data_IF_208450301077
#
_entry.id   IF_208450301077
#
_cell.length_a   1.000
_cell.length_b   1.000
_cell.length_c   1.000
_cell.angle_alpha   90.00
_cell.angle_beta   90.00
_cell.angle_gamma   90.00
#
_symmetry.space_group_name_H-M   'P 1'
#
loop_
_entity.id
_entity.type
_entity.pdbx_description
1 polymer ?
#
# COMPACT_ATOMS: atom_id res chain seq x y z
N UNK A 1 6.10 -17.92 -12.74
CA UNK A 1 6.69 -16.42 -12.12
C UNK A 1 7.46 -15.87 -12.71
N UNK A 2 6.91 -14.57 -13.28
CA UNK A 2 7.92 -13.85 -14.10
C UNK A 2 8.68 -12.82 -13.54
N UNK A 3 9.93 -12.54 -14.08
CA UNK A 3 10.87 -12.13 -13.39
C UNK A 3 10.98 -10.32 -13.81
N UNK A 4 11.49 -9.63 -13.30
CA UNK A 4 10.98 -8.11 -14.24
C UNK A 4 12.24 -7.88 -14.96
N UNK A 5 11.79 -7.67 -16.67
CA UNK A 5 12.87 -6.95 -17.69
C UNK A 5 13.25 -6.12 -17.14
N UNK A 6 14.95 -5.76 -17.55
CA UNK A 6 15.41 -4.29 -17.95
C UNK A 6 14.22 -3.13 -17.76
N UNK A 7 13.50 -3.25 -19.25
CA UNK A 7 12.74 -2.21 -19.23
C UNK A 7 11.71 -1.69 -18.15
N UNK A 8 11.55 -2.80 -17.29
CA UNK A 8 10.60 -2.42 -16.13
C UNK A 8 11.36 -1.74 -14.50
N UNK A 9 12.77 -2.47 -14.55
CA UNK A 9 13.60 -2.19 -13.28
C UNK A 9 13.85 -0.52 -13.56
N UNK A 10 13.60 -0.21 -15.33
CA UNK A 10 13.93 1.01 -15.81
C UNK A 10 13.03 2.12 -15.18
N UNK A 11 11.74 1.78 -14.99
CA UNK A 11 10.60 2.31 -15.44
C UNK A 11 10.18 2.86 -13.74
N UNK A 12 10.39 1.42 -13.17
CA UNK A 12 10.07 1.66 -11.84
C UNK A 12 11.10 2.16 -10.74
N UNK A 13 12.55 2.54 -11.64
CA UNK A 13 13.52 3.22 -10.99
C UNK A 13 13.03 4.84 -10.96
N UNK A 14 12.19 5.34 -11.97
CA UNK A 14 12.10 6.26 -12.27
C UNK A 14 10.96 7.10 -11.79
N UNK A 15 9.90 5.94 -11.21
CA UNK A 15 8.43 5.97 -10.83
C UNK A 15 9.02 6.07 -8.99
N UNK A 16 10.06 5.57 -8.60
CA UNK A 16 9.99 5.33 -7.31
C UNK A 16 10.02 6.32 -6.48
N UNK A 17 10.26 7.56 -6.80
CA UNK A 17 10.42 8.54 -6.09
C UNK A 17 9.12 9.06 -5.94
N UNK A 18 8.61 9.06 -6.62
CA UNK A 18 6.89 9.64 -6.64
C UNK A 18 6.24 8.29 -5.99
N UNK A 19 6.34 7.34 -6.17
CA UNK A 19 5.37 6.28 -5.08
C UNK A 19 6.10 6.70 -3.64
N UNK A 20 7.38 6.32 -3.29
CA UNK A 20 7.45 7.07 -2.23
C UNK A 20 7.15 7.76 -1.56
N UNK A 21 7.09 9.17 -1.86
CA UNK A 21 6.46 10.42 -2.15
C UNK A 21 4.93 10.61 -1.85
N UNK A 22 4.24 9.60 -2.32
CA UNK A 22 3.07 9.08 -2.08
C UNK A 22 2.69 8.45 -1.15
N UNK A 23 3.36 7.10 -0.85
CA UNK A 23 3.24 6.70 0.13
C UNK A 23 3.63 7.06 1.26
N UNK A 24 4.48 8.32 1.41
CA UNK A 24 4.74 8.69 2.82
C UNK A 24 3.88 9.67 2.72
N UNK A 25 2.83 10.56 2.12
CA UNK A 25 1.40 11.15 2.31
C UNK A 25 0.43 10.29 2.94
N UNK A 26 0.40 8.94 2.63
CA UNK A 26 -0.78 8.31 2.93
C UNK A 26 0.00 7.98 4.86
N UNK A 27 0.38 7.54 4.91
CA UNK A 27 1.39 7.09 6.18
C UNK A 27 1.01 8.38 6.98
N UNK A 28 1.63 9.78 6.68
CA UNK A 28 1.41 11.00 7.54
C UNK A 28 -0.38 11.14 7.55
N UNK A 29 -0.90 10.76 6.99
CA UNK A 29 -2.56 10.93 6.93
C UNK A 29 -2.87 10.15 7.77
N UNK A 30 -2.38 8.86 7.87
CA UNK A 30 -2.69 7.95 8.44
C UNK A 30 -2.59 8.41 9.99
N UNK A 31 -1.35 9.04 10.04
CA UNK A 31 -0.99 9.61 11.76
C UNK A 31 -1.76 10.46 12.26
N UNK A 32 -2.02 11.13 11.46
CA UNK A 32 -2.84 12.45 11.93
C UNK A 32 -4.51 11.35 12.12
N UNK A 33 -4.54 10.79 12.00
CA UNK A 33 -5.93 10.45 12.12
C UNK A 33 -5.70 9.46 13.73
N UNK A 34 -4.57 8.67 13.67
CA UNK A 34 -4.44 8.40 15.06
C UNK A 34 -4.50 9.11 16.10
N UNK A 35 -3.41 9.98 15.71
CA UNK A 35 -2.53 11.02 16.92
C UNK A 35 -3.88 12.45 17.44
N UNK A 36 -4.20 12.44 16.34
CA UNK A 36 -4.77 14.13 15.98
C UNK A 36 -6.04 13.70 16.57
N UNK A 37 -6.89 12.58 16.04
CA UNK A 37 -8.53 12.59 15.74
C UNK A 37 -9.10 13.17 14.95
N UNK A 38 -8.42 13.41 13.61
CA UNK A 38 -8.66 14.00 12.71
C UNK A 38 -10.09 13.58 12.47
N UNK A 39 -10.81 12.42 12.27
CA UNK A 39 -11.33 11.72 11.97
C UNK A 39 -11.99 11.31 10.55
N UNK A 40 -12.97 11.15 9.74
CA UNK A 40 -12.53 10.42 8.50
C UNK A 40 -12.22 11.32 7.32
N UNK A 41 -11.99 12.18 7.41
CA UNK A 41 -11.26 12.86 6.25
C UNK A 41 -9.79 12.83 6.25
N UNK A 42 -9.04 12.42 7.29
CA UNK A 42 -7.13 12.31 6.97
C UNK A 42 -7.25 10.69 6.37
N UNK A 43 -8.23 9.64 7.31
CA UNK A 43 -8.62 8.61 6.36
C UNK A 43 -8.67 8.26 4.84
N UNK A 44 -9.64 9.00 4.52
CA UNK A 44 -9.94 9.22 2.87
C UNK A 44 -8.51 9.77 2.25
N UNK A 45 -8.08 10.40 2.97
CA UNK A 45 -6.68 10.98 2.60
C UNK A 45 -5.87 10.16 1.87
N UNK A 46 -5.51 9.36 3.05
CA UNK A 46 -4.95 7.93 2.96
C UNK A 46 -5.22 7.05 2.29
N UNK A 47 -6.18 6.67 2.11
CA UNK A 47 -6.62 5.94 0.68
C UNK A 47 -6.51 6.45 -0.45
N UNK A 48 -7.16 7.61 -0.97
CA UNK A 48 -6.82 8.28 -1.60
C UNK A 48 -5.39 8.02 -2.47
N UNK A 49 -4.71 8.60 -1.75
CA UNK A 49 -2.79 8.09 -1.72
C UNK A 49 -2.54 7.01 -2.42
N UNK A 50 -3.01 5.72 -1.51
CA UNK A 50 -3.19 4.63 -2.10
C UNK A 50 -3.66 4.13 -3.00
N UNK A 51 -4.93 4.48 -2.97
CA UNK A 51 -5.99 4.16 -4.77
C UNK A 51 -4.33 4.73 -5.55
N UNK A 52 -3.70 6.28 -5.81
CA UNK A 52 -2.88 6.30 -6.81
C UNK A 52 -1.73 5.60 -7.26
N UNK A 53 -1.29 4.77 -5.68
CA UNK A 53 -0.07 4.13 -6.12
C UNK A 53 -0.62 2.76 -6.43
N UNK A 54 -1.57 2.44 -6.47
CA UNK A 54 -2.31 1.08 -7.18
C UNK A 54 -2.15 1.15 -8.57
N UNK A 55 -2.61 2.15 -8.50
CA UNK A 55 -3.01 2.79 -10.19
C UNK A 55 -1.83 3.29 -10.99
N UNK A 56 -0.53 3.50 -10.83
CA UNK A 56 0.26 3.92 -11.01
C UNK A 56 1.40 2.46 -11.10
N UNK A 57 0.87 0.95 -10.08
CA UNK A 57 1.58 0.23 -10.25
C UNK A 57 1.14 -0.97 -11.56
N UNK A 58 -0.17 -0.50 -11.01
CA UNK A 58 -1.18 -1.35 -12.27
C UNK A 58 -0.77 -0.84 -13.52
N UNK A 59 -0.37 0.20 -13.97
CA UNK A 59 -0.02 0.68 -15.47
C UNK A 59 1.29 0.01 -15.90
N UNK A 60 2.47 0.24 -14.90
CA UNK A 60 3.65 -0.74 -15.23
C UNK A 60 3.56 -1.73 -14.61
N UNK A 61 2.39 -2.70 -14.76
CA UNK A 61 2.36 -4.11 -14.50
C UNK A 61 2.57 -4.97 -13.36
N UNK A 62 3.15 -4.37 -12.69
CA UNK A 62 3.68 -4.18 -11.19
C UNK A 62 2.74 -5.17 -10.26
N UNK A 63 1.76 -6.44 -10.72
CA UNK A 63 0.54 -7.09 -10.62
C UNK A 63 0.44 -7.25 -8.96
N UNK A 64 1.68 -8.12 -8.40
CA UNK A 64 1.64 -8.24 -7.30
C UNK A 64 1.78 -7.11 -6.38
N UNK A 65 2.44 -6.15 -5.89
CA UNK A 65 2.57 -4.64 -5.46
C UNK A 65 1.29 -3.82 -5.98
N UNK A 66 0.66 -3.72 -6.81
CA UNK A 66 -0.65 -3.43 -7.21
C UNK A 66 -1.75 -3.63 -6.01
N UNK A 67 -1.77 -5.26 -6.35
CA UNK A 67 -2.91 -5.92 -5.29
C UNK A 67 -2.78 -5.60 -4.31
N UNK A 68 -1.47 -5.13 -3.48
CA UNK A 68 -1.16 -5.13 -2.20
C UNK A 68 -1.85 -3.65 -1.93
N UNK A 69 -1.24 -2.97 -2.83
CA UNK A 69 -1.83 -1.15 -2.61
C UNK A 69 -3.01 -1.15 -2.53
N UNK A 70 -3.85 -2.04 -3.61
CA UNK A 70 -5.47 -1.77 -3.19
C UNK A 70 -6.17 -2.44 -2.56
N UNK A 71 -5.41 -3.47 -1.59
CA UNK A 71 -6.22 -3.78 -0.49
C UNK A 71 -6.13 -3.13 0.81
N UNK A 72 -4.63 -2.06 0.41
CA UNK A 72 -4.30 -1.32 1.54
C UNK A 72 -5.58 -0.10 1.60
N UNK A 73 -5.88 0.38 -0.23
CA UNK A 73 -6.86 0.99 -0.25
C UNK A 73 -8.33 0.43 0.22
N UNK A 74 -8.68 -0.42 0.24
CA UNK A 74 -10.18 -0.91 0.57
C UNK A 74 -10.03 -1.01 1.95
N UNK A 75 -9.00 -1.42 2.96
CA UNK A 75 -8.87 -0.99 4.29
C UNK A 75 -9.01 0.32 4.82
N UNK A 76 -8.53 0.92 4.05
CA UNK A 76 -8.39 2.55 4.72
C UNK A 76 -9.89 3.02 4.17
N UNK A 77 -10.59 2.80 3.19
CA UNK A 77 -11.88 2.94 3.46
C UNK A 77 -12.60 2.73 4.32
N UNK A 78 -12.76 1.20 4.43
CA UNK A 78 -13.60 0.77 5.47
C UNK A 78 -12.87 0.70 7.27
N UNK A 79 -12.15 1.58 7.60
CA UNK A 79 -11.95 2.22 8.22
C UNK A 79 -12.86 3.37 8.49
N UNK A 80 -12.56 4.38 7.04
CA UNK A 80 -13.02 5.70 7.08
C UNK A 80 -14.36 5.07 7.17
N UNK A 81 -15.07 4.17 6.62
CA UNK A 81 -16.80 3.89 7.05
C UNK A 81 -17.32 3.28 8.40
N UNK A 82 -16.24 3.43 8.85
CA UNK A 82 -16.55 2.88 10.53
C UNK A 82 -16.80 0.58 10.22
N UNK A 83 -16.70 0.53 8.95
CA UNK A 83 -17.37 -0.77 8.98
C UNK A 83 -16.17 -2.06 9.50
N UNK A 84 -14.96 -1.64 10.00
CA UNK A 84 -13.95 -2.62 10.87
C UNK A 84 -13.67 -2.42 11.86
N UNK A 85 -14.25 -3.83 12.51
CA UNK A 85 -14.15 -3.48 14.73
C UNK A 85 -12.48 -3.94 14.64
N UNK A 86 -11.87 -3.49 15.95
CA UNK A 86 -11.09 -3.40 16.19
C UNK A 86 -10.08 -2.77 15.09
N UNK A 87 -10.53 -1.40 15.79
CA UNK A 87 -9.33 -0.61 15.04
C UNK A 87 -7.91 -0.11 15.28
N UNK A 88 -7.43 -0.59 16.37
CA UNK A 88 -6.04 -0.40 16.87
C UNK A 88 -5.23 -1.28 16.00
N UNK A 89 -5.85 -2.39 15.74
CA UNK A 89 -5.29 -3.31 15.34
C UNK A 89 -4.46 -3.30 13.26
N UNK A 90 -6.22 -2.88 13.30
CA UNK A 90 -6.14 -2.18 11.61
C UNK A 90 -5.35 -1.17 11.16
N UNK A 91 -5.48 -0.16 12.45
CA UNK A 91 -4.22 1.00 11.73
C UNK A 91 -3.18 0.46 11.81
N UNK A 92 -2.82 -0.53 12.58
CA UNK A 92 -1.35 -0.64 12.82
C UNK A 92 -0.51 -1.91 11.95
N UNK A 93 -1.73 -2.60 11.53
CA UNK A 93 -1.60 -3.30 9.87
C UNK A 93 -1.08 -2.72 8.83
N UNK A 94 -2.42 -1.39 8.59
CA UNK A 94 -2.03 -0.41 7.59
C UNK A 94 -1.03 0.12 7.38
N UNK A 95 -0.66 0.58 8.84
CA UNK A 95 0.88 2.08 8.84
C UNK A 95 1.86 0.86 8.36
N UNK A 96 1.91 -0.77 9.17
CA UNK A 96 3.03 -1.88 8.77
C UNK A 96 2.82 -1.94 6.90
N UNK A 97 1.99 -1.96 6.42
CA UNK A 97 2.12 -2.16 4.76
C UNK A 97 2.86 -1.30 4.47
N UNK A 98 2.14 0.31 4.98
CA UNK A 98 2.27 1.26 4.22
C UNK A 98 4.14 1.83 3.82
N UNK A 99 4.78 1.00 5.38
CA UNK A 99 6.51 1.13 5.27
C UNK A 99 6.55 -0.59 4.35
N UNK A 100 6.03 -1.28 4.23
CA UNK A 100 6.65 -2.47 4.01
C UNK A 100 6.78 -2.53 2.64
N UNK A 101 6.02 -1.75 1.64
CA UNK A 101 5.81 -1.48 0.23
C UNK A 101 6.82 -1.00 -0.63
N UNK A 102 7.16 0.46 -0.08
CA UNK A 102 8.74 0.83 -0.49
C UNK A 102 9.89 0.03 -0.12
N UNK A 103 9.95 -1.21 0.90
CA UNK A 103 11.18 -1.85 1.17
C UNK A 103 11.06 -3.13 -0.04
N UNK A 104 9.80 -3.13 -0.40
CA UNK A 104 9.28 -4.68 -1.24
C UNK A 104 10.08 -3.57 -2.82
N UNK A 105 9.20 -2.61 -3.07
CA UNK A 105 9.95 -2.44 -4.18
C UNK A 105 11.35 -1.77 -4.77
N UNK A 106 12.08 -1.08 -3.59
CA UNK A 106 13.16 -1.38 -3.75
C UNK A 106 14.60 -2.63 -3.66
N UNK A 107 13.62 -3.75 -3.48
CA UNK A 107 14.65 -4.56 -3.70
C UNK A 107 14.05 -4.82 -5.28
N UNK A 108 13.08 -4.79 -6.12
CA UNK A 108 12.76 -4.98 -7.09
C UNK A 108 13.78 -4.16 -7.52
N UNK A 109 13.97 -3.10 -7.64
CA UNK A 109 14.45 -2.07 -8.48
C UNK A 109 15.76 -2.34 -8.48
N UNK A 110 16.26 -3.27 -7.14
CA UNK A 110 17.62 -4.06 -7.44
C UNK A 110 17.81 -5.14 -7.98
N UNK A 111 16.87 -5.35 -8.61
CA UNK A 111 16.88 -6.56 -9.80
C UNK A 111 16.33 -8.33 -8.75
N UNK A 112 16.13 -8.09 -7.94
CA UNK A 112 15.31 -9.02 -7.37
C UNK A 112 13.39 -9.66 -7.68
N UNK A 113 13.32 -10.52 -8.03
CA UNK A 113 12.19 -11.38 -8.86
C UNK A 113 10.89 -10.40 -8.17
N UNK A 114 10.16 -10.13 -8.74
CA UNK A 114 8.57 -9.55 -8.32
C UNK A 114 8.21 -11.26 -7.58
N UNK A 115 7.89 -11.71 -6.79
CA UNK A 115 8.09 -12.87 -6.07
C UNK A 115 6.50 -12.18 -5.09
N UNK A 116 5.15 -12.36 -5.62
CA UNK A 116 4.24 -12.36 -4.93
C UNK A 116 3.64 -13.40 -3.71
N UNK A 117 4.14 -13.85 -3.39
CA UNK A 117 3.88 -14.61 -2.52
C UNK A 117 4.45 -14.14 -1.42
N UNK A 118 5.46 -13.17 -1.18
CA UNK A 118 6.32 -12.57 -0.47
C UNK A 118 4.92 -11.89 0.60
N UNK A 119 4.08 -11.04 -0.36
CA UNK A 119 3.34 -10.09 0.25
C UNK A 119 1.78 -10.38 0.08
N UNK A 120 1.88 -11.90 -0.12
CA UNK A 120 0.16 -13.01 0.11
C UNK A 120 0.15 -13.05 1.77
N UNK A 121 0.99 -13.20 2.83
CA UNK A 121 0.46 -12.88 4.23
C UNK A 121 -0.10 -11.72 4.68
N UNK A 122 0.93 -10.69 3.94
CA UNK A 122 -0.07 -8.81 4.08
C UNK A 122 -0.76 -8.93 3.52
N UNK A 123 -1.42 -9.31 2.59
CA UNK A 123 -2.49 -8.79 1.57
C UNK A 123 -3.51 -9.65 2.34
N UNK A 124 -3.36 -10.76 2.99
CA UNK A 124 -4.30 -11.66 3.54
C UNK A 124 -4.83 -11.52 4.60
N UNK A 125 -4.06 -10.79 5.52
CA UNK A 125 -3.88 -10.46 6.52
C UNK A 125 -4.76 -9.12 6.81
N UNK A 126 -4.52 -8.14 5.73
CA UNK A 126 -5.44 -6.93 5.41
C UNK A 126 -7.02 -7.03 4.90
N UNK A 127 -7.15 -8.72 4.22
CA UNK A 127 -8.89 -8.57 3.75
C UNK A 127 -9.09 -9.68 5.06
N UNK A 128 -8.59 -9.90 5.66
CA UNK A 128 -9.07 -10.38 6.72
C UNK A 128 -9.36 -9.68 8.06
N UNK A 129 -8.99 -8.58 8.16
CA UNK A 129 -9.13 -7.31 8.93
C UNK A 129 -10.38 -6.56 8.88
N UNK A 130 -10.29 -6.80 7.22
CA UNK A 130 -11.75 -5.83 6.83
C UNK A 130 -12.91 -6.79 6.77
N UNK A 131 -12.49 -8.02 7.34
CA UNK A 131 -13.54 -9.02 6.89
C UNK A 131 -14.21 -9.83 5.44
N UNK A 132 -13.28 -9.42 5.18
CA UNK A 132 -13.08 -9.91 3.47
C UNK A 132 -12.96 -11.25 3.17
#
# INVERSE_FOLDING_TARGET
MKSLSPIDVTVLTWLKPELDGTLKLAGSALERHVDDGQGVAALRECAEHLHQVAAILNMVELTGPARFAEEMDRLALALADASVSGGETAFGLLMQCIVQLPDYLERLQNGNRDVPIVLLPLINDLRAVRGA
#
